data_IF_003270986598
#
_entry.id   IF_003270986598
#
_cell.length_a   1.000
_cell.length_b   1.000
_cell.length_c   1.000
_cell.angle_alpha   90.00
_cell.angle_beta   90.00
_cell.angle_gamma   90.00
#
_symmetry.space_group_name_H-M   'P 1'
#
loop_
_entity.id
_entity.type
_entity.pdbx_description
1 polymer ?
#
# COMPACT_ATOMS: atom_id res chain seq x y z
N UNK A 1 25.71 11.41 -5.11
CA UNK A 1 27.18 10.33 -4.30
C UNK A 1 28.52 10.27 -5.15
N UNK A 2 29.61 10.12 -4.83
CA UNK A 2 30.18 10.05 -5.58
C UNK A 2 30.58 8.24 -6.03
N UNK A 3 31.45 7.80 -5.94
CA UNK A 3 31.98 6.39 -6.12
C UNK A 3 32.46 6.01 -4.65
N UNK A 4 33.11 7.00 -3.91
CA UNK A 4 33.42 6.58 -2.66
C UNK A 4 32.34 7.38 -1.21
N UNK A 5 31.39 7.26 -1.70
CA UNK A 5 29.69 7.96 -0.95
C UNK A 5 30.27 9.34 -0.73
N UNK A 6 31.04 10.04 -0.93
CA UNK A 6 30.88 11.55 -1.03
C UNK A 6 29.64 12.52 -1.88
N UNK A 7 29.43 13.60 -1.23
CA UNK A 7 28.71 14.80 -2.24
C UNK A 7 28.98 15.15 -3.74
N UNK A 8 28.28 14.72 -4.70
CA UNK A 8 28.88 14.81 -5.93
C UNK A 8 28.71 16.42 -6.00
N UNK A 9 30.11 16.52 -6.38
CA UNK A 9 29.86 18.24 -6.99
C UNK A 9 30.13 18.59 -8.16
N UNK A 10 29.64 19.83 -8.92
CA UNK A 10 29.45 20.54 -9.89
C UNK A 10 30.29 20.79 -10.10
N UNK A 11 31.49 21.08 -11.38
CA UNK A 11 32.56 21.90 -11.47
C UNK A 11 32.68 23.30 -10.82
N UNK A 12 31.39 23.68 -10.63
CA UNK A 12 31.40 25.25 -10.12
C UNK A 12 31.78 24.73 -8.29
N UNK A 13 31.78 24.03 -7.88
CA UNK A 13 31.68 23.11 -6.41
C UNK A 13 30.80 23.04 -5.62
N UNK A 14 29.94 23.44 -6.07
CA UNK A 14 28.48 23.20 -5.90
C UNK A 14 27.75 21.99 -5.89
N UNK A 15 27.09 21.53 -4.91
CA UNK A 15 26.73 19.75 -4.72
C UNK A 15 25.86 19.79 -5.66
N UNK A 16 25.65 18.41 -6.23
CA UNK A 16 24.79 18.20 -7.38
C UNK A 16 23.30 17.83 -6.84
N UNK A 17 22.38 18.44 -6.62
CA UNK A 17 21.05 18.25 -6.83
C UNK A 17 20.31 17.84 -8.01
N UNK A 18 19.02 16.42 -7.76
CA UNK A 18 18.51 15.98 -8.87
C UNK A 18 16.97 16.51 -8.22
N UNK A 19 15.89 16.55 -9.37
CA UNK A 19 14.73 16.22 -8.81
C UNK A 19 14.50 14.97 -8.04
N UNK A 20 13.41 14.89 -7.17
CA UNK A 20 13.25 13.98 -6.74
C UNK A 20 12.71 12.68 -7.36
N UNK A 21 12.20 11.92 -7.23
CA UNK A 21 11.83 10.27 -7.54
C UNK A 21 9.94 10.92 -7.21
N UNK A 22 9.51 9.98 -7.73
CA UNK A 22 7.75 9.77 -7.16
C UNK A 22 7.54 9.61 -5.68
N UNK A 23 8.43 9.03 -4.78
CA UNK A 23 8.36 8.84 -3.45
C UNK A 23 8.46 9.87 -2.69
N UNK A 24 8.48 11.04 -3.63
CA UNK A 24 8.55 12.18 -2.74
C UNK A 24 7.15 12.72 -2.89
N UNK A 25 6.71 12.29 -3.52
CA UNK A 25 5.02 12.44 -3.16
C UNK A 25 4.00 12.36 -2.41
N UNK A 26 4.67 11.53 -1.40
CA UNK A 26 4.19 10.87 -0.23
C UNK A 26 3.94 12.40 0.57
N UNK A 27 5.08 13.25 0.62
CA UNK A 27 4.59 14.57 1.47
C UNK A 27 3.65 15.32 0.98
N UNK A 28 3.26 14.89 -0.09
CA UNK A 28 2.08 15.87 -0.72
C UNK A 28 0.71 15.20 -0.58
N UNK A 29 0.50 13.88 -0.99
CA UNK A 29 -0.34 13.52 -0.24
C UNK A 29 -0.52 13.40 1.16
N UNK A 30 0.55 13.34 2.06
CA UNK A 30 -0.05 13.43 3.30
C UNK A 30 -0.34 14.86 3.75
N UNK A 31 -0.12 15.95 2.94
CA UNK A 31 -0.62 17.06 3.03
C UNK A 31 -2.01 16.76 2.62
N UNK A 32 -2.37 16.60 2.19
CA UNK A 32 -3.77 16.59 1.31
C UNK A 32 -5.10 16.37 2.67
N UNK A 33 -6.25 16.81 2.55
CA UNK A 33 -7.43 16.92 4.12
C UNK A 33 -8.62 15.94 3.36
N UNK A 34 -8.12 15.72 1.97
CA UNK A 34 -9.38 15.01 1.90
C UNK A 34 -9.61 13.33 1.92
N UNK A 35 -10.99 12.57 1.79
CA UNK A 35 -10.72 11.48 2.24
C UNK A 35 -10.55 10.27 1.45
N UNK A 36 -10.46 11.38 0.11
CA UNK A 36 -10.66 10.30 -0.85
C UNK A 36 -9.67 11.16 -2.07
N UNK A 37 -8.70 10.20 -2.15
CA UNK A 37 -7.65 10.82 -3.56
C UNK A 37 -7.26 9.60 -4.42
N UNK A 38 -7.62 10.64 -5.69
CA UNK A 38 -7.41 9.56 -7.05
C UNK A 38 -6.21 9.82 -7.75
N UNK A 39 -4.95 8.82 -7.88
CA UNK A 39 -4.18 9.23 -8.37
C UNK A 39 -4.02 8.68 -9.70
N UNK A 40 -3.08 9.32 -10.48
CA UNK A 40 -2.71 8.83 -12.01
C UNK A 40 -1.70 9.46 -12.65
N UNK A 41 -0.50 8.58 -13.07
CA UNK A 41 0.24 9.14 -14.44
C UNK A 41 -0.14 9.99 -14.76
N UNK A 42 0.43 11.26 -14.85
CA UNK A 42 0.34 12.18 -15.90
C UNK A 42 0.56 12.42 -17.63
N UNK A 43 1.23 10.95 -17.64
CA UNK A 43 1.25 10.70 -19.02
C UNK A 43 0.72 9.38 -19.92
N UNK A 44 -0.19 9.19 -18.76
CA UNK A 44 -1.32 8.01 -19.20
C UNK A 44 -2.28 8.88 -19.26
N UNK A 45 -2.58 9.53 -20.89
CA UNK A 45 -3.71 10.03 -21.37
C UNK A 45 -3.83 9.65 -23.02
N UNK A 46 -5.57 10.14 -23.14
CA UNK A 46 -6.40 9.25 -24.41
C UNK A 46 -6.95 10.68 -24.56
N UNK A 47 -7.66 10.71 -26.32
CA UNK A 47 -8.42 11.06 -26.69
C UNK A 47 -9.77 11.27 -26.04
N UNK A 48 -10.73 12.47 -25.99
CA UNK A 48 -12.27 12.24 -25.45
C UNK A 48 -12.91 11.43 -25.84
N UNK A 49 -12.69 10.86 -26.94
CA UNK A 49 -13.79 9.43 -27.22
C UNK A 49 -13.15 8.22 -26.77
N UNK A 50 -12.18 8.26 -26.16
CA UNK A 50 -11.49 6.81 -25.36
C UNK A 50 -11.61 7.22 -23.68
N UNK A 51 -11.74 8.36 -23.31
CA UNK A 51 -11.97 8.53 -21.75
C UNK A 51 -13.45 7.98 -21.63
N UNK A 52 -14.53 7.73 -21.70
CA UNK A 52 -15.68 6.87 -20.97
C UNK A 52 -15.13 6.08 -19.93
N UNK A 53 -14.34 4.85 -21.20
CA UNK A 53 -13.98 3.47 -20.42
C UNK A 53 -13.02 3.95 -18.85
N UNK A 54 -11.98 4.96 -19.32
CA UNK A 54 -10.91 5.19 -18.02
C UNK A 54 -12.16 5.96 -16.76
N UNK A 55 -13.24 7.01 -17.58
CA UNK A 55 -14.02 7.08 -16.17
C UNK A 55 -14.65 6.18 -15.55
N UNK A 56 -15.32 4.92 -16.29
CA UNK A 56 -16.22 4.10 -15.60
C UNK A 56 -15.34 3.10 -14.80
N UNK A 57 -14.13 3.04 -14.90
CA UNK A 57 -13.16 2.19 -14.63
C UNK A 57 -13.15 3.05 -12.67
N UNK A 58 -12.42 4.22 -13.23
CA UNK A 58 -12.07 4.90 -11.81
C UNK A 58 -13.28 5.09 -10.93
N UNK A 59 -15.01 5.15 -11.26
CA UNK A 59 -15.65 5.22 -10.27
C UNK A 59 -15.70 3.68 -9.87
N UNK A 60 -15.81 2.86 -10.42
CA UNK A 60 -15.36 1.23 -9.75
C UNK A 60 -14.44 1.35 -8.96
N UNK A 61 -12.97 1.39 -9.49
CA UNK A 61 -12.11 1.69 -8.18
C UNK A 61 -12.08 2.67 -7.24
N UNK A 62 -13.46 3.71 -7.37
CA UNK A 62 -13.61 4.20 -5.70
C UNK A 62 -14.59 3.77 -5.73
N UNK A 63 -15.21 3.37 -5.83
CA UNK A 63 -16.81 2.54 -5.40
C UNK A 63 -15.80 1.32 -4.24
N UNK A 64 -15.05 0.65 -4.87
CA UNK A 64 -14.47 -0.54 -3.99
C UNK A 64 -13.67 0.13 -2.84
N UNK A 65 -13.19 1.29 -2.87
CA UNK A 65 -12.29 1.81 -2.05
C UNK A 65 -13.43 1.88 -0.32
N UNK A 66 -13.85 2.88 -1.50
CA UNK A 66 -15.30 2.94 0.12
C UNK A 66 -16.17 1.87 0.56
N UNK A 67 -16.37 1.10 -0.57
CA UNK A 67 -16.60 -0.57 0.11
C UNK A 67 -15.96 -1.17 1.12
N UNK A 68 -14.57 -1.35 0.73
CA UNK A 68 -13.50 -1.91 1.74
C UNK A 68 -13.14 -1.12 3.13
N UNK A 69 -12.84 0.33 2.68
CA UNK A 69 -13.12 0.71 4.08
C UNK A 69 -14.37 0.98 5.12
N UNK A 70 -15.31 1.07 4.32
CA UNK A 70 -16.29 1.21 5.33
C UNK A 70 -16.10 -0.59 6.02
N UNK A 71 -16.03 -1.55 5.29
CA UNK A 71 -15.84 -2.74 5.91
C UNK A 71 -15.11 -2.70 6.93
N UNK A 72 -13.28 -2.49 6.61
CA UNK A 72 -12.55 -2.17 7.72
C UNK A 72 -12.83 -1.64 8.90
N UNK A 73 -13.65 -0.31 8.51
CA UNK A 73 -13.90 0.26 9.97
C UNK A 73 -15.00 0.00 10.74
N UNK A 74 -15.68 -0.83 10.25
CA UNK A 74 -16.69 -1.87 10.67
C UNK A 74 -16.05 -2.93 11.83
N UNK A 75 -15.41 -3.53 11.12
CA UNK A 75 -14.19 -4.24 12.11
C UNK A 75 -14.08 -3.95 13.16
N UNK A 76 -12.81 -2.94 12.98
CA UNK A 76 -12.20 -2.29 13.96
C UNK A 76 -12.99 -1.53 15.10
N UNK A 77 -14.33 -0.81 14.62
CA UNK A 77 -15.09 -0.52 15.91
C UNK A 77 -15.64 -1.68 16.59
N UNK A 78 -16.19 -3.05 15.65
CA UNK A 78 -16.55 -4.07 16.67
C UNK A 78 -15.69 -4.50 17.42
N UNK A 79 -14.62 -4.72 17.21
CA UNK A 79 -12.95 -4.94 17.98
C UNK A 79 -12.78 -3.92 19.61
N UNK A 80 -13.54 -2.64 19.07
CA UNK A 80 -12.58 -1.63 19.97
C UNK A 80 -13.94 -1.70 20.89
N UNK A 81 -15.02 -2.23 20.50
CA UNK A 81 -16.60 -2.76 21.26
C UNK A 81 -16.01 -3.72 22.49
N UNK A 82 -15.49 -4.70 22.28
CA UNK A 82 -14.65 -5.92 22.61
C UNK A 82 -13.72 -5.55 23.85
N UNK A 83 -12.45 -4.43 23.27
CA UNK A 83 -11.90 -3.85 24.45
C UNK A 83 -12.32 -2.97 25.26
N UNK A 84 -13.01 -2.08 25.02
CA UNK A 84 -13.68 -1.21 26.33
C UNK A 84 -14.43 -1.82 27.28
N UNK A 85 -15.37 -2.73 26.46
CA UNK A 85 -16.01 -3.80 28.02
C UNK A 85 -14.97 -4.43 28.67
N UNK A 86 -13.73 -4.73 28.06
CA UNK A 86 -12.83 -5.27 29.45
C UNK A 86 -12.31 -4.36 30.30
N UNK A 87 -12.01 -3.28 29.44
CA UNK A 87 -11.17 -2.23 30.12
C UNK A 87 -12.16 -1.45 31.40
N UNK A 88 -13.59 -1.45 31.06
CA UNK A 88 -14.41 -0.97 32.00
C UNK A 88 -14.43 -2.31 33.04
N UNK A 89 -14.24 -3.36 32.99
CA UNK A 89 -14.38 -4.69 33.82
C UNK A 89 -13.29 -4.77 34.72
N UNK A 90 -11.60 -4.72 34.39
CA UNK A 90 -10.46 -3.97 34.77
C UNK A 90 -10.68 -2.50 35.74
N UNK A 91 -11.50 -2.21 35.28
CA UNK A 91 -11.98 -0.33 36.51
C UNK A 91 -12.35 -0.67 37.31
N UNK A 92 -13.39 -1.69 37.21
CA UNK A 92 -14.50 -2.00 38.10
C UNK A 92 -13.58 -3.08 39.19
N UNK A 93 -13.55 -4.19 39.01
CA UNK A 93 -12.41 -5.01 39.59
C UNK A 93 -11.46 -4.57 40.67
N UNK A 94 -11.03 -3.65 40.24
CA UNK A 94 -9.84 -2.67 41.02
C UNK A 94 -10.39 -1.81 42.28
N UNK A 95 -11.53 -1.41 42.06
CA UNK A 95 -12.40 -0.79 43.25
C UNK A 95 -13.12 -1.76 44.56
N UNK A 96 -12.70 -1.97 45.50
CA UNK A 96 -13.53 -3.01 46.20
C UNK A 96 -13.57 -4.49 46.20
N UNK A 97 -13.22 -4.69 47.03
CA UNK A 97 -13.60 -6.53 47.44
C UNK A 97 -15.06 -6.67 47.39
N UNK A 98 -15.53 -7.20 46.06
CA UNK A 98 -16.33 -7.87 46.01
C UNK A 98 -16.41 -9.13 45.08
N UNK A 99 -16.40 -10.72 45.60
CA UNK A 99 -16.42 -11.72 45.19
C UNK A 99 -17.25 -11.64 43.87
N UNK A 100 -17.28 -11.58 42.80
CA UNK A 100 -17.97 -11.16 41.58
C UNK A 100 -17.60 -12.55 41.18
N UNK A 101 -17.94 -14.05 40.61
CA UNK A 101 -17.73 -14.91 40.09
C UNK A 101 -17.36 -13.93 38.70
N UNK A 102 -15.93 -15.35 38.64
CA UNK A 102 -14.96 -15.27 37.18
C UNK A 102 -15.73 -14.66 36.20
N UNK A 103 -15.45 -13.02 35.88
CA UNK A 103 -15.19 -12.34 34.61
C UNK A 103 -14.86 -12.89 33.57
N UNK A 104 -15.45 -14.04 32.75
CA UNK A 104 -14.75 -14.28 31.62
C UNK A 104 -14.41 -13.00 30.69
N UNK A 105 -12.90 -13.38 30.29
CA UNK A 105 -12.46 -12.67 29.61
C UNK A 105 -12.99 -12.30 27.85
N UNK A 106 -13.01 -10.75 27.74
CA UNK A 106 -13.81 -10.84 27.06
C UNK A 106 -13.47 -11.18 25.71
N UNK A 107 -12.74 -10.92 25.90
CA UNK A 107 -11.53 -11.82 24.12
C UNK A 107 -11.81 -13.36 23.82
N UNK A 108 -12.43 -14.01 25.12
CA UNK A 108 -12.22 -15.52 25.24
C UNK A 108 -13.41 -15.92 24.51
N UNK A 109 -14.70 -14.90 24.48
CA UNK A 109 -16.09 -14.81 24.41
C UNK A 109 -15.93 -15.67 22.70
N UNK A 110 -17.26 -16.89 22.38
CA UNK A 110 -17.47 -17.22 21.40
C UNK A 110 -17.80 -16.02 20.33
N UNK A 111 -18.31 -15.06 20.35
CA UNK A 111 -18.76 -13.61 19.31
C UNK A 111 -17.30 -13.24 19.40
N UNK A 112 -16.26 -13.28 20.43
CA UNK A 112 -14.65 -12.94 19.98
C UNK A 112 -13.88 -13.36 18.70
N UNK A 113 -14.12 -14.64 19.62
CA UNK A 113 -13.85 -15.82 18.21
C UNK A 113 -14.06 -15.97 16.89
N UNK A 114 -15.96 -15.82 16.80
CA UNK A 114 -16.22 -15.54 15.47
C UNK A 114 -16.06 -14.26 15.12
N UNK A 115 -16.03 -13.08 15.36
CA UNK A 115 -15.60 -12.04 14.78
C UNK A 115 -13.99 -11.99 14.37
N UNK A 116 -13.17 -12.84 15.28
CA UNK A 116 -11.64 -12.77 14.83
C UNK A 116 -11.79 -13.49 13.51
N UNK A 117 -12.07 -14.63 13.41
CA UNK A 117 -12.04 -15.80 12.36
C UNK A 117 -12.81 -14.86 10.98
N UNK A 118 -13.69 -14.31 11.15
CA UNK A 118 -14.23 -13.55 10.05
C UNK A 118 -13.39 -12.16 9.53
N UNK A 119 -12.77 -11.73 10.55
CA UNK A 119 -11.92 -10.41 10.00
C UNK A 119 -10.57 -11.77 9.23
N UNK A 120 -10.30 -12.56 9.57
CA UNK A 120 -8.97 -13.47 8.87
C UNK A 120 -9.55 -13.89 7.85
N UNK A 121 -10.79 -14.55 7.33
CA UNK A 121 -11.47 -14.81 6.33
C UNK A 121 -11.16 -13.67 5.21
N UNK A 122 -11.96 -12.60 5.63
CA UNK A 122 -11.81 -11.18 4.76
C UNK A 122 -10.53 -11.10 4.67
N UNK A 123 -9.36 -10.96 5.90
CA UNK A 123 -8.50 -10.43 5.23
C UNK A 123 -7.24 -11.44 4.18
N UNK A 124 -7.82 -12.74 4.43
CA UNK A 124 -7.43 -13.78 3.45
C UNK A 124 -7.47 -13.87 2.32
N UNK A 125 -8.78 -13.76 1.98
CA UNK A 125 -9.72 -13.64 0.85
C UNK A 125 -9.52 -12.02 0.03
N UNK A 126 -10.25 -11.03 0.69
CA UNK A 126 -10.20 -10.09 -0.26
C UNK A 126 -8.34 -9.04 -0.49
N UNK A 127 -7.74 -9.34 0.56
CA UNK A 127 -6.48 -8.21 0.80
C UNK A 127 -5.00 -9.29 0.66
N UNK A 128 -5.34 -10.69 0.60
CA UNK A 128 -4.49 -11.74 0.42
C UNK A 128 -3.26 -11.89 1.82
N UNK A 129 -4.12 -11.40 2.63
CA UNK A 129 -3.08 -11.43 4.05
C UNK A 129 -3.26 -12.30 5.00
N UNK A 130 -2.30 -13.63 5.36
CA UNK A 130 -2.33 -13.89 5.98
C UNK A 130 -1.56 -13.43 7.01
N UNK A 131 -1.88 -13.95 8.68
CA UNK A 131 -1.82 -13.73 9.80
C UNK A 131 -1.00 -15.22 10.58
N UNK A 132 -0.24 -14.06 11.36
CA UNK A 132 0.81 -15.37 11.77
C UNK A 132 0.02 -15.53 12.87
N UNK A 133 0.20 -16.89 13.34
CA UNK A 133 -0.42 -17.31 14.69
C UNK A 133 -0.40 -16.57 16.21
N UNK A 134 -1.27 -16.44 16.94
CA UNK A 134 -1.34 -15.49 18.09
C UNK A 134 -1.36 -16.51 19.45
N UNK A 135 -0.63 -16.28 20.32
CA UNK A 135 -0.36 -16.66 21.66
C UNK A 135 -1.70 -16.74 22.70
N UNK A 136 -3.22 -16.05 22.33
CA UNK A 136 -4.01 -16.00 23.08
C UNK A 136 -4.81 -15.17 22.22
N UNK A 137 -6.53 -15.29 22.81
CA UNK A 137 -7.05 -14.61 22.18
C UNK A 137 -7.16 -12.94 21.72
N UNK A 138 -6.53 -12.50 22.97
CA UNK A 138 -6.80 -10.95 22.87
C UNK A 138 -5.38 -10.16 21.96
N UNK A 139 -4.19 -11.09 22.01
CA UNK A 139 -3.42 -11.10 21.13
C UNK A 139 -3.63 -10.91 20.11
N UNK A 140 -4.41 -11.99 19.39
CA UNK A 140 -4.75 -12.38 18.33
C UNK A 140 -5.94 -10.84 17.37
N UNK A 141 -6.79 -10.63 18.18
CA UNK A 141 -7.84 -9.48 18.50
C UNK A 141 -7.08 -7.76 18.38
N UNK A 142 -6.00 -8.11 19.07
CA UNK A 142 -5.07 -6.72 18.58
C UNK A 142 -4.28 -6.58 17.91
N UNK A 143 -4.04 -7.76 16.95
CA UNK A 143 -2.90 -8.27 15.32
C UNK A 143 -3.78 -7.51 14.40
N UNK A 144 -5.09 -8.21 14.72
CA UNK A 144 -5.86 -7.59 13.69
C UNK A 144 -6.63 -6.71 13.42
N UNK A 145 -6.45 -5.69 14.49
CA UNK A 145 -6.80 -4.73 14.81
C UNK A 145 -6.14 -3.90 14.11
N UNK A 146 -4.60 -3.55 14.38
CA UNK A 146 -3.56 -3.36 14.16
C UNK A 146 -3.45 -3.31 12.63
N UNK A 147 -4.07 -4.38 12.08
CA UNK A 147 -3.69 -4.79 10.73
C UNK A 147 -4.54 -4.12 9.75
N UNK A 148 -5.81 -4.22 10.47
CA UNK A 148 -6.61 -3.26 9.76
C UNK A 148 -6.58 -1.69 9.88
N UNK A 149 -6.07 -0.87 11.14
CA UNK A 149 -5.76 0.05 11.27
C UNK A 149 -4.65 0.53 10.26
N UNK A 150 -4.86 1.13 9.00
CA UNK A 150 -4.03 1.53 8.21
C UNK A 150 -4.26 1.98 6.93
N UNK A 151 -3.90 2.49 6.21
CA UNK A 151 -4.51 3.81 5.25
C UNK A 151 -4.87 2.68 4.31
N UNK A 152 -5.86 2.96 3.28
CA UNK A 152 -6.37 1.93 2.38
C UNK A 152 -6.05 2.51 0.97
N UNK A 153 -5.75 1.65 0.10
CA UNK A 153 -5.40 1.82 -1.77
C UNK A 153 -5.97 0.31 -2.18
N UNK A 154 -6.83 1.07 -3.07
CA UNK A 154 -7.12 0.05 -4.46
C UNK A 154 -6.45 0.94 -6.02
N UNK A 155 -5.64 -0.01 -6.69
CA UNK A 155 -4.75 -0.36 -7.62
C UNK A 155 -5.50 -0.98 -8.45
N UNK A 156 -5.91 -0.23 -9.67
CA UNK A 156 -6.22 -0.40 -11.10
C UNK A 156 -4.99 -0.73 -11.70
N UNK A 157 -4.95 -2.45 -12.01
CA UNK A 157 -3.83 -2.86 -12.73
C UNK A 157 -4.28 -3.36 -14.24
N UNK A 158 -3.50 -3.42 -15.45
CA UNK A 158 -3.53 -3.89 -16.31
C UNK A 158 -2.46 -5.08 -16.94
N UNK A 159 -3.26 -6.24 -17.63
CA UNK A 159 -2.17 -7.36 -18.09
C UNK A 159 -1.17 -6.74 -18.25
N UNK A 160 0.44 -7.31 -18.21
CA UNK A 160 1.65 -7.08 -18.84
C UNK A 160 1.25 -7.64 -20.62
N UNK A 161 1.80 -6.96 -21.44
CA UNK A 161 2.04 -7.52 -23.16
C UNK A 161 3.31 -6.80 -23.14
N UNK A 162 4.36 -6.50 -22.56
CA UNK A 162 5.99 -6.65 -22.30
C UNK A 162 6.20 -5.34 -22.30
N UNK A 163 5.58 -4.13 -21.62
CA UNK A 163 6.06 -3.31 -20.90
C UNK A 163 7.40 -3.47 -19.46
N UNK A 164 8.41 -3.23 -19.54
CA UNK A 164 9.44 -3.10 -18.63
C UNK A 164 8.43 -2.22 -16.96
N UNK A 165 8.71 -2.64 -16.32
CA UNK A 165 8.57 -2.06 -15.04
C UNK A 165 8.18 -3.41 -13.84
N UNK A 166 7.71 -3.03 -13.27
CA UNK A 166 6.88 -3.58 -11.42
C UNK A 166 5.62 -4.40 -11.99
N UNK A 167 5.28 -4.75 -11.52
CA UNK A 167 4.16 -5.52 -10.62
C UNK A 167 3.53 -6.29 -9.19
N UNK A 168 2.39 -6.33 -9.61
CA UNK A 168 1.56 -6.77 -8.49
C UNK A 168 2.19 -8.49 -7.48
N UNK A 169 2.75 -8.21 -6.23
CA UNK A 169 3.09 -9.48 -5.77
C UNK A 169 2.49 -9.55 -4.03
N UNK A 170 2.38 -10.73 -3.72
CA UNK A 170 2.17 -11.03 -2.39
C UNK A 170 3.45 -11.55 -2.01
N UNK A 171 3.98 -10.83 -1.24
CA UNK A 171 5.55 -10.62 0.02
C UNK A 171 4.73 -11.20 1.50
N UNK A 172 6.09 -11.76 2.07
CA UNK A 172 6.19 -12.25 3.24
C UNK A 172 6.41 -10.45 3.87
N UNK A 173 5.77 -10.24 4.87
CA UNK A 173 6.24 -8.89 6.46
C UNK A 173 7.25 -9.56 7.66
N UNK A 174 8.03 -8.52 7.85
CA UNK A 174 8.65 -8.91 8.95
C UNK A 174 8.22 -8.96 10.21
N UNK A 175 6.61 -8.58 10.28
CA UNK A 175 5.97 -9.57 11.24
C UNK A 175 5.27 -11.03 10.83
N UNK A 176 5.40 -11.14 9.90
CA UNK A 176 5.18 -13.49 9.81
C UNK A 176 4.13 -13.06 8.74
N UNK A 177 3.58 -12.26 8.41
CA UNK A 177 1.91 -12.03 8.14
C UNK A 177 2.87 -11.84 6.42
N UNK A 178 1.70 -12.13 5.27
CA UNK A 178 1.81 -11.39 4.10
C UNK A 178 1.00 -10.28 3.99
N UNK A 179 1.19 -9.59 2.66
CA UNK A 179 0.79 -8.17 1.99
C UNK A 179 1.00 -8.17 0.42
N UNK A 180 -0.18 -7.41 0.17
CA UNK A 180 -0.14 -7.36 -1.50
C UNK A 180 0.97 -5.77 -2.01
N UNK A 181 1.48 -6.14 -2.32
CA UNK A 181 2.90 -5.33 -2.83
C UNK A 181 3.08 -5.11 -4.29
N UNK A 182 3.33 -3.67 -4.83
CA UNK A 182 3.59 -3.31 -6.33
C UNK A 182 5.52 -3.05 -5.54
N UNK A 183 5.61 -4.39 -6.61
CA UNK A 183 7.66 -4.50 -6.75
C UNK A 183 8.21 -4.16 -8.17
N UNK A 184 8.85 -3.16 -7.84
CA UNK A 184 9.84 -3.12 -9.43
C UNK A 184 10.93 -4.13 -9.19
N UNK A 185 11.56 -4.16 -10.68
CA UNK A 185 12.36 -5.00 -11.24
C UNK A 185 13.82 -5.36 -9.88
N UNK A 186 14.15 -4.18 -9.93
CA UNK A 186 15.41 -3.88 -8.85
C UNK A 186 15.41 -4.08 -7.73
N UNK A 187 13.89 -3.99 -7.50
CA UNK A 187 13.97 -5.14 -5.68
C UNK A 187 13.96 -6.11 -5.71
N UNK A 188 14.11 -6.66 -6.94
CA UNK A 188 13.87 -8.08 -6.85
C UNK A 188 15.74 -8.70 -6.58
N UNK A 189 15.95 -9.66 -5.68
CA UNK A 189 16.89 -10.40 -5.47
C UNK A 189 16.89 -11.35 -6.68
N UNK A 190 17.99 -10.93 -7.90
CA UNK A 190 18.64 -12.18 -8.91
C UNK A 190 19.38 -13.20 -8.47
N UNK A 191 19.85 -13.24 -7.30
CA UNK A 191 20.43 -14.88 -6.74
C UNK A 191 19.13 -15.67 -6.25
N UNK A 192 18.29 -14.89 -5.75
CA UNK A 192 16.97 -15.91 -5.51
C UNK A 192 16.45 -15.98 -6.22
N UNK A 193 16.18 -18.06 -6.78
CA UNK A 193 16.15 -18.39 -7.93
C UNK A 193 14.00 -18.06 -7.67
N UNK A 194 13.25 -18.54 -6.88
CA UNK A 194 12.15 -18.43 -6.42
C UNK A 194 11.91 -16.70 -6.52
N UNK A 195 12.70 -15.84 -6.37
CA UNK A 195 12.42 -14.29 -6.62
C UNK A 195 12.14 -14.29 -8.16
N UNK A 196 13.20 -14.09 -8.35
CA UNK A 196 13.42 -14.60 -9.70
C UNK A 196 12.32 -15.36 -11.21
N UNK A 197 11.68 -16.76 -10.26
CA UNK A 197 10.74 -17.44 -11.11
C UNK A 197 9.06 -16.53 -10.92
N UNK A 198 9.03 -15.63 -9.43
CA UNK A 198 7.98 -15.69 -9.18
C UNK A 198 7.68 -13.86 -10.38
N UNK A 199 8.95 -13.09 -10.58
CA UNK A 199 9.06 -12.34 -11.28
C UNK A 199 8.78 -12.58 -12.86
N UNK A 200 9.47 -13.46 -13.58
CA UNK A 200 8.82 -13.98 -14.99
C UNK A 200 7.50 -14.38 -14.93
N UNK A 201 7.15 -15.14 -13.93
CA UNK A 201 5.36 -15.33 -13.59
C UNK A 201 4.28 -14.02 -13.56
N UNK A 202 5.02 -12.83 -13.37
CA UNK A 202 4.27 -11.63 -13.36
C UNK A 202 3.00 -11.62 -14.32
N UNK A 203 2.28 -11.59 -14.29
CA UNK A 203 0.74 -11.34 -15.20
C UNK A 203 0.50 -9.86 -15.60
N UNK A 204 0.42 -9.31 -14.30
CA UNK A 204 -0.20 -7.87 -14.20
C UNK A 204 1.33 -6.68 -14.39
N UNK A 205 0.99 -5.46 -15.02
CA UNK A 205 1.87 -4.84 -14.64
C UNK A 205 1.90 -3.61 -13.75
N UNK A 206 2.53 -2.82 -13.69
CA UNK A 206 2.25 -1.36 -12.53
C UNK A 206 0.69 -0.87 -12.52
N UNK A 207 0.42 0.17 -11.43
CA UNK A 207 -0.98 0.57 -11.12
C UNK A 207 -1.03 1.74 -12.09
N UNK A 208 -2.04 1.61 -13.23
CA UNK A 208 -2.75 2.95 -14.37
C UNK A 208 -3.25 3.25 -13.44
N UNK A 209 -4.29 3.41 -12.25
CA UNK A 209 -4.91 4.41 -11.46
C UNK A 209 -4.96 3.80 -10.23
N UNK A 210 -4.71 4.46 -8.96
CA UNK A 210 -4.86 4.23 -7.76
C UNK A 210 -5.58 5.04 -7.00
N UNK A 211 -6.13 4.74 -6.26
CA UNK A 211 -7.57 5.21 -5.37
C UNK A 211 -7.03 5.24 -3.81
N UNK A 212 -6.68 5.94 -2.91
CA UNK A 212 -6.26 6.14 -1.04
C UNK A 212 -7.20 6.29 -0.37
N UNK A 213 -7.92 6.14 0.66
CA UNK A 213 -8.40 6.11 1.71
C UNK A 213 -7.45 7.09 2.87
N UNK A 214 -7.35 8.75 3.05
CA UNK A 214 -6.53 8.72 4.16
C UNK A 214 -6.85 9.13 5.24
N UNK A 215 -8.52 9.06 5.65
CA UNK A 215 -8.51 8.65 6.98
C UNK A 215 -8.91 8.02 7.53
N UNK A 216 -8.93 7.30 9.06
CA UNK A 216 -9.04 6.39 10.20
C UNK A 216 -10.41 6.07 10.30
N UNK A 217 -10.80 5.34 10.99
CA UNK A 217 -11.84 4.78 11.63
C UNK A 217 -12.76 5.74 12.27
N UNK A 218 -12.04 6.68 12.56
CA UNK A 218 -12.49 7.82 13.64
C UNK A 218 -12.50 9.07 12.59
N UNK A 219 -12.44 8.99 11.09
CA UNK A 219 -12.58 10.37 10.43
C UNK A 219 -10.99 11.08 10.99
N UNK A 220 -9.97 10.85 11.54
CA UNK A 220 -9.15 11.40 11.69
C UNK A 220 -7.79 10.90 10.38
N UNK A 221 -6.78 11.68 9.90
CA UNK A 221 -6.16 11.86 9.28
C UNK A 221 -4.94 10.79 9.54
N UNK A 222 -4.69 9.83 9.01
CA UNK A 222 -3.33 8.83 8.57
C UNK A 222 -2.35 10.09 9.27
N UNK A 223 -0.92 9.68 9.50
CA UNK A 223 0.45 10.45 9.08
C UNK A 223 0.56 9.29 8.15
N UNK A 224 0.73 9.00 6.63
CA UNK A 224 1.53 9.08 5.65
C UNK A 224 2.81 8.27 5.92
N UNK A 225 3.32 9.43 6.71
CA UNK A 225 4.88 8.75 6.77
C UNK A 225 5.02 7.91 7.45
N UNK A 226 4.44 7.31 8.70
CA UNK A 226 4.27 6.13 9.11
C UNK A 226 4.31 4.43 8.90
N UNK A 227 3.52 4.91 7.49
CA UNK A 227 3.53 3.77 7.03
C UNK A 227 4.46 3.17 5.62
N UNK A 228 5.46 4.19 5.61
CA UNK A 228 6.41 4.31 4.63
C UNK A 228 7.56 2.68 5.11
N UNK A 229 8.24 1.99 4.54
CA UNK A 229 8.89 1.28 4.21
C UNK A 229 10.18 1.64 3.87
N UNK A 230 11.22 2.54 4.49
CA UNK A 230 12.46 2.91 3.99
C UNK A 230 13.24 2.58 3.53
N UNK A 231 13.33 0.88 3.97
CA UNK A 231 14.51 0.59 3.56
C UNK A 231 14.24 -0.47 1.80
N UNK A 232 13.16 0.08 1.62
CA UNK A 232 13.04 -0.45 0.31
C UNK A 232 13.24 1.26 -0.82
N UNK A 233 14.09 1.52 -0.45
CA UNK A 233 14.68 3.10 -0.88
C UNK A 233 16.20 2.55 -1.79
N UNK A 234 16.04 2.82 -3.10
CA UNK A 234 17.40 2.40 -4.56
C UNK A 234 18.26 3.16 -4.60
N UNK A 235 19.34 2.51 -4.35
CA UNK A 235 20.87 3.17 -4.59
C UNK A 235 20.55 3.11 -6.71
N UNK A 236 20.52 3.65 -7.31
CA UNK A 236 20.90 3.77 -8.53
C UNK A 236 22.11 4.51 -9.14
N UNK A 237 22.95 3.92 -9.94
CA UNK A 237 24.08 4.91 -11.06
C UNK A 237 23.10 5.47 -11.94
N UNK A 238 23.93 6.39 -11.80
CA UNK A 238 23.71 7.34 -12.88
C UNK A 238 24.76 8.33 -13.14
N UNK A 239 24.62 9.06 -14.70
CA UNK A 239 25.48 9.85 -14.88
C UNK A 239 25.34 10.95 -14.79
N UNK A 240 26.04 12.20 -14.86
CA UNK A 240 26.27 13.66 -15.35
C UNK A 240 27.69 14.36 -16.10
N UNK A 241 27.08 14.67 -16.93
CA UNK A 241 28.72 14.98 -17.68
C UNK A 241 29.68 13.92 -18.22
N UNK A 242 28.88 12.83 -18.23
CA UNK A 242 30.18 11.34 -18.43
C UNK A 242 30.80 11.32 -16.90
N UNK A 243 30.43 11.70 -15.85
CA UNK A 243 31.11 11.19 -14.38
C UNK A 243 29.62 10.27 -13.96
N UNK A 244 30.54 9.63 -13.39
CA UNK A 244 29.48 8.55 -12.78
C UNK A 244 28.67 8.74 -11.14
N UNK A 245 27.83 8.85 -10.75
CA UNK A 245 27.45 9.39 -9.24
C UNK A 245 26.23 8.18 -8.97
N UNK A 246 26.16 7.69 -7.64
CA UNK A 246 25.24 7.09 -6.93
C UNK A 246 23.85 7.88 -6.83
N UNK A 247 22.80 7.83 -6.65
CA UNK A 247 21.45 8.68 -6.73
C UNK A 247 20.73 7.52 -5.67
N UNK A 248 20.36 7.99 -4.15
CA UNK A 248 19.60 7.25 -3.34
C UNK A 248 18.26 7.68 -3.92
N UNK A 249 17.57 6.92 -4.42
CA UNK A 249 15.88 7.14 -4.39
C UNK A 249 15.06 6.78 -3.32
N UNK A 250 14.28 7.34 -2.48
CA UNK A 250 13.20 7.15 -1.78
C UNK A 250 12.03 5.99 -2.64
N UNK A 251 11.85 5.53 -1.31
CA UNK A 251 10.69 4.21 -1.82
C UNK A 251 9.70 4.52 -2.43
N UNK A 252 9.58 4.25 -3.56
CA UNK A 252 8.50 4.48 -4.79
C UNK A 252 7.15 5.06 -4.20
N UNK A 253 6.14 6.20 -4.81
CA UNK A 253 5.00 6.33 -4.01
C UNK A 253 4.00 5.04 -3.93
N UNK A 254 3.69 4.38 -4.80
CA UNK A 254 3.15 2.87 -4.88
C UNK A 254 3.65 1.60 -4.50
N UNK A 255 5.19 1.54 -4.17
CA UNK A 255 6.06 0.86 -4.20
C UNK A 255 6.10 0.96 -1.95
N UNK A 256 7.37 1.34 -2.07
CA UNK A 256 7.76 1.43 -0.34
C UNK A 256 6.83 2.37 0.40
N UNK A 257 6.45 3.05 -0.19
CA UNK A 257 5.92 4.79 0.49
C UNK A 257 4.56 4.58 0.75
N UNK A 258 4.07 3.03 0.47
CA UNK A 258 2.51 2.26 0.72
C UNK A 258 3.03 1.23 0.96
N UNK A 259 3.96 0.72 1.54
CA UNK A 259 3.86 -0.33 2.14
C UNK A 259 3.18 -1.03 3.31
N UNK A 260 3.20 -0.46 4.23
CA UNK A 260 1.69 -0.78 5.33
C UNK A 260 1.01 -0.26 5.05
N UNK A 261 0.23 -0.29 3.97
CA UNK A 261 -1.44 0.02 3.66
C UNK A 261 -1.79 -1.05 3.30
N UNK A 262 -3.30 -1.31 3.64
CA UNK A 262 -4.18 -2.21 2.96
C UNK A 262 -4.85 -1.94 1.59
N UNK A 263 -3.99 -2.97 1.32
CA UNK A 263 -4.37 -3.03 -0.58
C UNK A 263 -4.91 -4.04 -1.38
N UNK A 264 -5.85 -3.49 -2.06
CA UNK A 264 -6.33 -4.18 -2.80
C UNK A 264 -6.01 -3.97 -4.73
N UNK A 265 -5.99 -5.22 -5.36
CA UNK A 265 -5.57 -4.96 -6.59
C UNK A 265 -7.26 -5.45 -7.60
N UNK A 266 -7.14 -4.69 -8.73
CA UNK A 266 -8.46 -4.76 -9.39
C UNK A 266 -7.32 -4.70 -11.26
N UNK A 267 -8.09 -5.80 -11.23
CA UNK A 267 -8.05 -5.79 -13.05
C UNK A 267 -8.98 -4.68 -13.55
N UNK A 268 -7.80 -3.87 -14.75
CA UNK A 268 -8.78 -3.52 -15.64
C UNK A 268 -8.55 -3.16 -17.17
N UNK A 269 -9.38 -2.83 -18.12
CA UNK A 269 -9.11 -3.38 -19.25
C UNK A 269 -7.63 -2.27 -19.91
N UNK A 270 -7.22 -3.06 -21.01
CA UNK A 270 -5.98 -2.04 -21.26
C UNK A 270 -6.06 -1.03 -22.02
N UNK A 271 -7.10 -0.52 -22.04
CA UNK A 271 -7.20 0.34 -22.91
C UNK A 271 -7.80 1.81 -22.02
N UNK A 272 -7.72 1.48 -20.43
CA UNK A 272 -7.34 2.19 -19.29
C UNK A 272 -5.85 3.09 -19.35
N UNK A 273 -4.65 2.23 -20.25
CA UNK A 273 -3.49 2.32 -20.22
C UNK A 273 -2.54 2.92 -21.43
N UNK A 274 -2.72 4.27 -21.91
CA UNK A 274 -2.41 4.51 -23.13
C UNK A 274 -1.09 6.09 -22.56
N UNK A 275 -0.22 5.03 -22.10
CA UNK A 275 0.87 5.84 -21.74
C UNK A 275 1.78 6.97 -22.82
N UNK A 276 2.30 8.26 -22.86
CA UNK A 276 3.21 8.49 -24.02
C UNK A 276 4.88 8.70 -23.14
N UNK A 277 5.46 7.92 -23.46
CA UNK A 277 6.68 8.10 -23.15
C UNK A 277 7.80 8.66 -24.22
N UNK A 278 7.47 8.42 -25.18
CA UNK A 278 8.08 9.22 -26.51
C UNK A 278 7.20 10.14 -27.53
N UNK A 279 7.52 10.79 -28.19
CA UNK A 279 6.65 11.49 -29.07
C UNK A 279 5.99 10.23 -30.17
N UNK A 280 6.72 9.40 -30.84
CA UNK A 280 6.36 8.51 -31.35
C UNK A 280 4.95 8.10 -31.01
N UNK A 281 4.51 7.96 -29.25
CA UNK A 281 3.68 7.39 -28.93
C UNK A 281 2.59 8.25 -29.15
N UNK A 282 2.54 9.30 -29.85
CA UNK A 282 1.61 10.10 -30.15
C UNK A 282 0.84 9.73 -31.56
N UNK A 283 1.40 9.03 -32.24
CA UNK A 283 0.94 8.20 -33.51
C UNK A 283 -0.22 7.05 -33.22
N UNK A 284 -0.12 6.72 -31.74
CA UNK A 284 -1.02 5.80 -31.54
C UNK A 284 -2.70 5.79 -31.76
N UNK A 285 -3.58 5.10 -32.30
CA UNK A 285 -4.66 5.19 -32.13
C UNK A 285 -5.45 5.99 -30.95
N UNK A 286 -4.53 5.60 -29.99
CA UNK A 286 -5.87 6.56 -28.05
C UNK A 286 -4.94 7.93 -28.05
N UNK A 287 -4.36 8.06 -29.23
CA UNK A 287 -3.85 9.65 -29.03
C UNK A 287 -4.35 10.58 -30.03
N UNK A 288 -4.99 10.10 -31.28
CA UNK A 288 -5.62 10.43 -32.67
C UNK A 288 -6.96 10.95 -32.86
#
# INVERSE_FOLDING_TARGET
MDSENRPFLKEDGSILTRPAGHGALIYNLNAMEEELVSIKNIDNVCVERMQPTTYHWKKVLMGRALQLRDRIRGYIFALDQISSAGNELNRLSGAQFITFNVQEDPYATEECQALCNEIESFLREELCIEMPEAKSCRERAEMLRKKLDRPVRVCGMVKNEGEPGGGPFIIREKDGSTSLQILEGAQIDKNNPDAVAALKSATHFNPVDLVCCLLDHKGEKFNLLEHVDEETGLISSKSYKGRELKALELPGLWNGSMSDWNTLFVEVPVETFNPVKIVLDLLRPAHQ
#
